data_IF_968381832558
#
_entry.id   IF_968381832558
#
_cell.length_a   1.000
_cell.length_b   1.000
_cell.length_c   1.000
_cell.angle_alpha   90.00
_cell.angle_beta   90.00
_cell.angle_gamma   90.00
#
_symmetry.space_group_name_H-M   'P 1'
#
loop_
_entity.id
_entity.type
_entity.pdbx_description
1 polymer ?
#
# COMPACT_ATOMS: atom_id res chain seq x y z
N UNK A 1 0.41 -16.57 19.44
CA UNK A 1 1.77 -17.18 18.48
C UNK A 1 2.54 -16.41 18.12
N UNK A 2 4.31 -16.52 17.84
CA UNK A 2 5.32 -15.91 17.14
C UNK A 2 5.90 -16.55 16.33
N UNK A 3 5.96 -15.42 15.33
CA UNK A 3 6.63 -16.26 14.11
C UNK A 3 7.92 -15.66 13.53
N UNK A 4 8.77 -15.83 13.39
CA UNK A 4 10.15 -15.38 12.66
C UNK A 4 10.04 -15.31 10.87
N UNK A 5 10.15 -14.24 10.21
CA UNK A 5 10.11 -14.10 8.80
C UNK A 5 11.29 -13.65 8.28
N UNK A 6 12.42 -14.24 7.65
CA UNK A 6 13.24 -13.61 7.14
C UNK A 6 13.38 -12.56 6.07
N UNK A 7 13.60 -11.50 5.68
CA UNK A 7 14.07 -11.00 4.41
C UNK A 7 15.20 -10.79 3.79
N UNK A 8 15.22 -10.39 2.16
CA UNK A 8 16.06 -10.17 1.66
C UNK A 8 16.48 -8.88 1.82
N UNK A 9 18.06 -8.53 2.68
CA UNK A 9 18.82 -7.76 2.85
C UNK A 9 19.23 -7.07 1.80
N UNK A 10 19.84 -5.76 1.89
CA UNK A 10 19.10 -4.97 2.98
C UNK A 10 18.02 -4.55 3.26
N UNK A 11 17.36 -4.43 4.66
CA UNK A 11 15.98 -4.40 4.88
C UNK A 11 16.14 -3.64 6.00
N UNK A 12 14.90 -2.71 6.43
CA UNK A 12 14.31 -1.76 6.99
C UNK A 12 12.55 -1.62 7.05
N UNK A 13 12.32 -2.33 8.49
CA UNK A 13 10.62 -1.98 8.44
C UNK A 13 10.34 -0.85 8.98
N UNK A 14 11.13 0.08 9.14
CA UNK A 14 10.73 1.35 9.74
C UNK A 14 10.71 2.56 8.29
N UNK A 15 11.80 1.97 7.79
CA UNK A 15 11.70 2.54 6.23
C UNK A 15 10.49 1.85 5.23
N UNK A 16 9.59 1.01 5.19
CA UNK A 16 8.56 0.20 4.88
C UNK A 16 6.91 1.09 5.59
N UNK A 17 6.97 1.04 6.39
CA UNK A 17 6.27 1.74 7.58
C UNK A 17 6.18 3.11 7.14
N UNK A 18 7.14 4.01 7.26
CA UNK A 18 7.60 5.35 6.54
C UNK A 18 7.50 5.60 5.07
N UNK A 19 7.26 4.72 4.34
CA UNK A 19 7.18 4.55 2.79
C UNK A 19 6.18 5.51 2.32
N UNK A 20 4.87 5.60 2.72
CA UNK A 20 3.78 6.25 2.54
C UNK A 20 2.66 6.04 3.57
N UNK A 21 1.83 6.60 3.28
CA UNK A 21 0.46 6.88 4.52
C UNK A 21 -0.47 5.37 4.65
N UNK A 22 -0.20 4.17 3.59
CA UNK A 22 -0.81 3.32 3.90
C UNK A 22 -0.66 2.64 5.21
N UNK A 23 0.21 2.84 6.00
CA UNK A 23 0.02 2.37 7.77
C UNK A 23 -0.52 3.02 8.76
N UNK A 24 -0.87 4.60 8.08
CA UNK A 24 -2.33 5.07 8.87
C UNK A 24 -3.90 5.20 7.89
N UNK A 25 -4.05 4.03 7.59
CA UNK A 25 -5.01 3.48 6.87
C UNK A 25 -5.77 2.15 7.40
N UNK A 26 -6.98 2.32 8.08
CA UNK A 26 -7.12 1.06 8.79
C UNK A 26 -7.12 -0.01 7.59
N UNK A 27 -7.02 -1.85 8.53
CA UNK A 27 -6.88 -1.88 9.53
C UNK A 27 -5.30 -1.90 9.71
N UNK A 28 -4.72 -1.01 9.63
CA UNK A 28 -3.07 -0.68 9.90
C UNK A 28 -3.57 0.28 11.37
N UNK A 29 -2.22 -0.03 12.15
CA UNK A 29 -2.07 0.64 12.97
C UNK A 29 -0.41 1.00 13.56
N UNK A 30 -0.09 1.88 14.32
CA UNK A 30 1.17 2.06 15.03
C UNK A 30 1.31 2.18 16.46
N UNK A 31 2.18 0.70 16.80
CA UNK A 31 2.37 1.01 18.57
C UNK A 31 3.36 1.89 18.82
N UNK A 32 2.74 3.17 19.50
CA UNK A 32 3.65 4.39 19.35
C UNK A 32 4.40 3.82 20.77
N UNK A 33 4.77 3.06 20.94
CA UNK A 33 5.78 2.73 22.31
C UNK A 33 6.96 1.67 21.73
N UNK A 34 6.66 0.78 20.62
CA UNK A 34 7.56 -0.10 19.59
C UNK A 34 8.18 0.67 18.68
N UNK A 35 7.30 1.38 18.07
CA UNK A 35 7.38 1.76 16.29
C UNK A 35 6.79 -0.04 15.75
N UNK A 36 5.91 -0.51 16.03
CA UNK A 36 5.91 -1.85 15.38
C UNK A 36 4.32 -1.69 14.50
N UNK A 37 4.72 -2.57 13.33
CA UNK A 37 2.84 -2.57 12.43
C UNK A 37 2.27 -3.30 13.16
N UNK A 38 1.14 -2.99 13.34
CA UNK A 38 0.36 -3.79 14.05
C UNK A 38 -1.22 -3.71 13.07
N UNK A 39 -1.95 -4.80 13.09
CA UNK A 39 -2.85 -4.94 11.76
C UNK A 39 -3.98 -5.68 12.75
N UNK A 40 -5.17 -5.63 12.63
CA UNK A 40 -6.42 -6.55 12.56
C UNK A 40 -6.74 -7.11 11.10
N UNK A 41 -6.61 -8.29 11.07
CA UNK A 41 -6.54 -9.07 9.91
C UNK A 41 -7.25 -10.24 10.29
N UNK A 42 -8.14 -10.66 9.09
CA UNK A 42 -9.09 -11.89 8.77
C UNK A 42 -8.53 -13.07 7.95
N UNK A 43 -8.33 -14.07 8.62
CA UNK A 43 -7.75 -14.91 8.10
C UNK A 43 -9.17 -15.89 7.23
N UNK A 44 -8.67 -16.66 5.93
CA UNK A 44 -9.34 -17.35 5.17
C UNK A 44 -10.80 -18.29 6.08
N UNK A 45 -10.07 -18.90 7.41
CA UNK A 45 -10.50 -19.23 7.96
C UNK A 45 -12.12 -18.85 8.72
N UNK A 46 -12.04 -17.25 8.41
CA UNK A 46 -13.14 -16.36 8.78
C UNK A 46 -12.39 -15.77 10.59
N UNK A 47 -11.86 -16.47 10.99
CA UNK A 47 -11.03 -15.74 12.32
C UNK A 47 -10.51 -14.28 12.35
N UNK A 48 -10.96 -13.92 12.96
CA UNK A 48 -10.19 -12.44 13.37
C UNK A 48 -9.18 -12.68 14.03
N UNK A 49 -7.89 -11.81 14.07
CA UNK A 49 -6.51 -11.88 14.58
C UNK A 49 -6.58 -10.27 14.87
N UNK A 50 -5.55 -10.00 16.00
CA UNK A 50 -4.61 -9.07 15.67
C UNK A 50 -3.11 -9.65 15.66
N UNK A 51 -2.34 -9.04 14.77
CA UNK A 51 -1.31 -9.27 14.09
C UNK A 51 -0.36 -7.91 14.67
N UNK A 52 0.96 -8.44 15.46
CA UNK A 52 1.76 -7.51 15.53
C UNK A 52 3.20 -7.54 14.88
N UNK A 53 3.71 -6.65 14.55
CA UNK A 53 4.97 -7.07 13.39
C UNK A 53 6.17 -5.91 13.45
N UNK A 54 7.45 -6.43 14.07
CA UNK A 54 8.48 -6.30 14.47
C UNK A 54 9.69 -6.22 13.76
N UNK A 55 10.70 -5.61 13.27
CA UNK A 55 12.55 -5.82 12.83
C UNK A 55 12.48 -7.06 13.95
N UNK A 56 13.43 -7.88 13.43
CA UNK A 56 14.42 -8.91 14.07
C UNK A 56 15.02 -9.41 12.77
N UNK A 57 16.07 -9.11 13.46
CA UNK A 57 17.46 -9.83 12.08
C UNK A 57 17.48 -9.35 11.55
N UNK A 58 17.72 -9.63 10.23
CA UNK A 58 17.27 -9.73 8.60
C UNK A 58 16.07 -9.66 7.79
N UNK A 59 14.89 -9.08 9.05
CA UNK A 59 13.62 -9.65 8.83
C UNK A 59 12.56 -9.41 10.06
N UNK A 60 11.64 -10.02 9.99
CA UNK A 60 10.75 -9.79 11.32
C UNK A 60 10.17 -10.96 12.40
N UNK A 61 9.73 -10.54 13.04
CA UNK A 61 8.83 -11.39 14.37
C UNK A 61 7.43 -10.89 14.01
N UNK A 62 6.24 -11.72 13.80
CA UNK A 62 4.99 -11.64 13.46
C UNK A 62 5.04 -12.41 15.26
N UNK A 63 3.61 -11.18 16.12
CA UNK A 63 3.01 -12.10 17.36
C UNK A 63 1.96 -11.44 16.81
N UNK A 64 0.78 -12.77 17.74
CA UNK A 64 -0.34 -12.46 17.95
C UNK A 64 -0.62 -12.98 19.59
N UNK A 65 -1.74 -12.60 19.73
CA UNK A 65 -2.02 -13.36 21.22
C UNK A 65 -2.42 -14.47 20.73
N UNK A 66 -3.25 -14.86 19.70
CA UNK A 66 -4.21 -16.41 19.59
C UNK A 66 -3.26 -17.18 19.29
N UNK A 67 -3.53 -18.26 19.55
CA UNK A 67 -3.29 -19.77 18.58
C UNK A 67 -3.26 -19.81 17.54
N UNK A 68 -2.23 -20.15 16.42
CA UNK A 68 -2.13 -20.36 14.99
C UNK A 68 -1.83 -21.18 14.59
N UNK A 69 -2.08 -22.51 14.11
CA UNK A 69 -1.54 -23.78 13.71
C UNK A 69 -1.80 -24.46 12.36
N UNK A 70 -0.91 -25.10 11.97
CA UNK A 70 -1.19 -25.18 10.82
C UNK A 70 -1.41 -24.46 9.62
N UNK A 71 -2.60 -24.28 8.67
CA UNK A 71 -2.63 -23.70 7.84
C UNK A 71 -3.27 -22.13 7.75
N UNK A 72 -3.42 -21.61 9.15
CA UNK A 72 -3.73 -20.08 9.92
C UNK A 72 -2.39 -19.93 9.43
N UNK A 73 -1.20 -20.76 10.42
CA UNK A 73 -0.16 -19.93 10.61
C UNK A 73 0.96 -19.87 9.18
N UNK A 74 0.48 -20.34 8.40
CA UNK A 74 1.12 -20.34 6.85
C UNK A 74 0.33 -19.28 5.99
N UNK A 75 -0.81 -18.64 6.49
CA UNK A 75 -1.62 -17.78 5.71
C UNK A 75 -0.67 -16.61 5.98
N UNK A 76 -1.09 -16.35 7.41
CA UNK A 76 -0.52 -15.12 8.11
C UNK A 76 1.28 -14.98 7.99
N UNK A 77 1.93 -16.20 7.89
CA UNK A 77 3.69 -16.01 7.08
C UNK A 77 3.31 -15.20 5.51
N UNK A 78 2.63 -16.10 4.75
CA UNK A 78 2.50 -15.23 3.23
C UNK A 78 1.99 -13.95 3.34
N UNK A 79 0.76 -13.54 3.85
CA UNK A 79 0.24 -12.26 3.75
C UNK A 79 1.41 -11.22 4.51
N UNK A 80 2.30 -11.45 5.53
CA UNK A 80 3.19 -10.70 6.11
C UNK A 80 4.56 -10.92 5.04
N UNK A 81 4.46 -11.94 4.63
CA UNK A 81 5.42 -11.64 3.54
C UNK A 81 5.40 -11.19 2.10
N UNK A 82 4.11 -10.84 1.76
CA UNK A 82 3.87 -10.19 0.76
C UNK A 82 3.59 -9.27 1.05
N UNK A 83 2.79 -8.14 2.27
CA UNK A 83 2.57 -6.89 2.54
C UNK A 83 4.20 -6.32 3.14
N UNK A 84 5.15 -7.22 3.15
CA UNK A 84 6.31 -6.00 3.28
C UNK A 84 7.42 -6.40 2.29
N UNK A 85 7.15 -7.05 1.17
CA UNK A 85 7.69 -7.76 0.42
C UNK A 85 9.10 -7.98 0.77
N UNK A 86 8.85 -9.13 1.54
CA UNK A 86 9.97 -9.40 2.18
C UNK A 86 11.04 -10.29 1.16
N UNK A 87 10.91 -11.31 0.30
CA UNK A 87 11.50 -11.66 -0.74
C UNK A 87 11.84 -10.87 -1.94
N UNK A 88 11.59 -9.60 -2.08
CA UNK A 88 12.01 -8.98 -3.41
C UNK A 88 13.31 -8.37 -2.99
N UNK A 89 14.41 -9.22 -3.93
CA UNK A 89 15.82 -8.76 -4.06
C UNK A 89 15.92 -7.45 -5.00
N UNK A 90 16.46 -6.23 -4.11
CA UNK A 90 16.48 -4.93 -4.86
C UNK A 90 17.91 -4.46 -4.76
N UNK A 91 18.64 -5.08 -4.92
CA UNK A 91 20.22 -5.25 -5.46
C UNK A 91 20.10 -4.74 -6.68
N UNK A 92 19.35 -4.97 -7.98
CA UNK A 92 19.22 -4.00 -9.17
C UNK A 92 19.02 -2.75 -9.10
N UNK A 93 17.98 -2.44 -7.89
CA UNK A 93 17.38 -1.19 -7.87
C UNK A 93 18.76 -0.22 -7.14
N UNK A 94 18.94 -1.12 -6.46
CA UNK A 94 20.37 -0.02 -6.00
C UNK A 94 21.74 0.09 -6.97
N UNK A 95 22.38 -0.71 -7.51
CA UNK A 95 22.47 -0.72 -8.64
C UNK A 95 22.27 0.78 -9.85
N UNK A 96 21.20 0.44 -9.86
CA UNK A 96 20.46 1.64 -10.88
C UNK A 96 20.80 2.85 -10.18
N UNK A 97 20.64 3.00 -8.58
CA UNK A 97 20.57 4.52 -8.15
C UNK A 97 22.03 4.95 -7.52
N UNK A 98 22.98 4.03 -7.38
CA UNK A 98 24.59 4.01 -6.99
C UNK A 98 25.28 5.42 -6.87
N UNK A 99 24.83 6.29 -8.30
CA UNK A 99 25.92 6.95 -8.80
C UNK A 99 24.92 8.07 -8.68
N UNK A 100 23.19 8.04 -8.27
CA UNK A 100 22.92 9.32 -7.57
C UNK A 100 23.50 9.63 -6.20
N UNK A 101 24.06 10.71 -5.37
CA UNK A 101 24.10 10.99 -4.57
C UNK A 101 23.20 10.68 -3.32
N UNK A 102 22.39 11.91 -3.76
CA UNK A 102 20.74 11.81 -2.95
C UNK A 102 19.93 10.32 -2.80
N UNK A 103 20.61 9.29 -3.29
CA UNK A 103 20.00 7.79 -3.53
C UNK A 103 20.86 7.12 -3.15
N UNK A 104 21.90 7.29 -2.62
CA UNK A 104 23.37 6.28 -2.57
C UNK A 104 23.28 5.62 -0.93
N UNK A 105 22.43 6.78 -0.24
CA UNK A 105 22.38 5.96 1.65
C UNK A 105 20.98 4.98 1.25
N UNK A 106 20.44 4.82 0.16
CA UNK A 106 19.34 3.69 0.17
C UNK A 106 19.85 1.94 0.61
N UNK A 107 20.72 2.12 0.41
CA UNK A 107 20.98 0.52 0.18
C UNK A 107 21.38 0.20 1.55
N UNK A 108 22.29 1.04 2.36
CA UNK A 108 22.83 1.01 3.42
C UNK A 108 21.73 0.98 4.65
N UNK A 109 20.65 1.59 4.36
CA UNK A 109 19.17 2.02 4.94
C UNK A 109 18.05 0.77 4.70
N UNK A 110 18.82 -0.18 3.95
CA UNK A 110 17.60 -0.89 4.14
C UNK A 110 16.39 -0.38 3.60
N UNK A 111 16.29 1.06 2.61
CA UNK A 111 15.40 1.40 2.03
C UNK A 111 15.16 1.10 0.73
N UNK A 112 13.62 1.30 0.60
CA UNK A 112 13.19 0.79 -1.46
C UNK A 112 11.98 0.16 -1.29
N UNK A 113 11.77 -0.75 -0.22
CA UNK A 113 10.62 -1.24 -0.06
C UNK A 113 9.19 -0.46 0.66
N UNK A 114 7.91 -0.25 -0.45
CA UNK A 114 6.70 0.06 -0.28
C UNK A 114 5.92 -0.59 0.60
N UNK A 115 5.20 -0.26 1.84
CA UNK A 115 4.23 -0.87 2.17
C UNK A 115 2.89 -1.01 0.99
N UNK A 116 2.09 -2.68 1.12
CA UNK A 116 1.14 -2.98 1.22
C UNK A 116 0.38 -3.53 1.65
N UNK A 117 -1.52 -3.88 0.88
CA UNK A 117 -2.25 -4.66 1.46
C UNK A 117 -1.94 -5.81 1.77
N UNK A 118 -2.26 -6.80 2.82
CA UNK A 118 -2.12 -8.45 2.29
C UNK A 118 -3.02 -8.79 1.43
N UNK A 119 -3.99 -7.98 0.75
CA UNK A 119 -4.71 -8.73 -0.77
C UNK A 119 -4.86 -7.66 -1.55
N UNK A 120 -4.36 -8.01 -2.73
CA UNK A 120 -4.64 -6.73 -3.77
C UNK A 120 -5.90 -5.88 -3.65
N UNK A 121 -6.60 -6.67 -3.65
CA UNK A 121 -8.33 -6.20 -3.07
C UNK A 121 -8.58 -5.17 -2.31
N UNK A 122 -7.95 -5.35 -1.26
CA UNK A 122 -7.87 -4.46 -0.53
C UNK A 122 -6.87 -2.66 -1.00
N UNK A 123 -5.74 -3.23 -1.98
CA UNK A 123 -5.28 -2.03 -2.36
C UNK A 123 -5.72 -1.27 -3.12
N UNK A 124 -6.74 -2.16 -4.04
CA UNK A 124 -7.59 -1.72 -5.23
C UNK A 124 -8.50 -0.40 -4.67
N UNK A 125 -9.65 -1.60 -3.15
CA UNK A 125 -10.32 -0.28 -2.78
C UNK A 125 -9.75 0.90 -2.17
N UNK A 126 -8.39 1.14 -1.63
CA UNK A 126 -7.89 1.80 -0.89
C UNK A 126 -7.43 2.79 -1.81
N UNK A 127 -7.21 2.72 -3.22
CA UNK A 127 -6.74 3.41 -4.18
C UNK A 127 -7.76 4.10 -5.01
N UNK A 128 -9.12 3.24 -4.77
CA UNK A 128 -9.92 3.82 -5.79
C UNK A 128 -10.64 5.10 -4.47
N UNK A 129 -10.23 5.06 -3.07
CA UNK A 129 -10.38 5.77 -1.99
C UNK A 129 -9.51 7.13 -1.75
N UNK A 130 -8.21 7.09 -3.00
CA UNK A 130 -7.48 7.96 -3.07
C UNK A 130 -7.34 8.98 -3.93
N UNK A 131 -8.51 8.73 -4.93
CA UNK A 131 -8.73 9.57 -6.55
C UNK A 131 -9.54 11.12 -5.97
N UNK A 132 -9.42 11.73 -6.22
CA UNK A 132 -10.16 13.42 -6.34
C UNK A 132 -10.66 13.81 -4.88
N UNK A 133 -9.40 13.90 -3.87
CA UNK A 133 -9.70 13.58 -2.32
C UNK A 133 -8.32 14.14 -1.57
N UNK A 134 -8.47 14.55 -0.61
CA UNK A 134 -7.38 14.89 0.36
C UNK A 134 -7.27 13.70 1.04
N UNK A 135 -6.13 13.57 1.06
CA UNK A 135 -5.21 12.45 2.60
C UNK A 135 -6.10 12.16 3.50
N UNK A 136 -6.22 13.48 4.33
CA UNK A 136 -7.51 13.25 5.35
C UNK A 136 -8.88 12.96 5.19
N UNK A 137 -9.01 12.77 3.53
CA UNK A 137 -10.42 12.44 3.71
C UNK A 137 -10.59 11.18 3.17
N UNK A 138 -9.53 10.73 2.64
CA UNK A 138 -9.17 8.95 2.24
C UNK A 138 -8.75 8.24 4.05
N UNK A 139 -8.45 8.73 4.90
CA UNK A 139 -8.13 8.04 6.10
C UNK A 139 -9.56 7.88 6.76
N UNK A 140 -10.15 8.96 6.63
CA UNK A 140 -11.64 8.46 7.47
C UNK A 140 -12.78 7.63 6.64
N UNK A 141 -12.56 8.00 4.81
CA UNK A 141 -13.74 7.07 4.10
C UNK A 141 -13.04 5.36 4.70
N UNK A 142 -11.33 5.28 4.77
CA UNK A 142 -11.24 3.76 5.05
C UNK A 142 -11.51 3.27 6.51
N UNK A 143 -11.24 4.19 7.40
CA UNK A 143 -12.08 4.02 8.74
C UNK A 143 -13.13 3.68 9.01
N UNK A 144 -13.83 4.49 8.18
CA UNK A 144 -15.73 3.87 8.41
C UNK A 144 -15.77 2.81 7.35
N UNK A 145 -15.34 2.73 6.53
CA UNK A 145 -15.26 1.44 5.28
C UNK A 145 -14.96 0.20 6.44
N UNK A 146 -13.91 -0.27 7.25
CA UNK A 146 -13.26 -0.77 7.86
C UNK A 146 -14.13 -0.79 9.17
N UNK A 147 -14.58 0.07 9.58
CA UNK A 147 -15.21 0.07 10.97
C UNK A 147 -17.04 -0.51 10.73
N UNK A 148 -17.39 -0.55 9.43
CA UNK A 148 -19.19 -0.36 9.05
C UNK A 148 -19.20 -1.67 8.65
N UNK A 149 -18.60 -2.23 8.20
CA UNK A 149 -18.42 -3.47 7.17
C UNK A 149 -17.33 -4.59 7.26
N UNK A 150 -16.40 -4.49 8.11
CA UNK A 150 -15.14 -5.19 8.57
C UNK A 150 -15.66 -6.32 9.77
N UNK A 151 -15.53 -7.60 10.18
CA UNK A 151 -15.50 -8.36 11.03
C UNK A 151 -14.45 -7.69 12.00
N UNK A 152 -15.13 -7.63 13.31
CA UNK A 152 -14.92 -7.18 14.67
C UNK A 152 -13.70 -7.76 14.91
N UNK A 153 -12.69 -7.47 15.58
CA UNK A 153 -11.61 -8.18 16.37
C UNK A 153 -12.12 -8.81 17.94
N UNK A 154 -12.47 -9.83 17.92
CA UNK A 154 -13.36 -10.44 19.40
C UNK A 154 -12.69 -10.05 20.63
N UNK A 155 -11.33 -9.79 20.75
CA UNK A 155 -10.68 -8.86 21.94
C UNK A 155 -10.76 -7.59 22.26
N UNK A 156 -11.05 -6.97 20.82
CA UNK A 156 -11.31 -6.11 21.01
C UNK A 156 -12.47 -5.20 19.78
N UNK A 157 -13.99 -5.04 20.23
CA UNK A 157 -14.70 -5.23 19.03
C UNK A 157 -15.08 -3.98 18.20
N UNK A 158 -14.42 -2.74 19.02
CA UNK A 158 -13.77 -1.43 18.18
C UNK A 158 -13.43 -1.25 17.21
N UNK A 159 -12.42 -2.18 16.79
CA UNK A 159 -11.34 -2.73 15.64
C UNK A 159 -11.31 -3.73 15.11
N UNK A 160 -11.97 -3.56 13.68
CA UNK A 160 -12.34 -4.30 12.72
C UNK A 160 -11.07 -4.64 11.37
N UNK A 161 -11.21 -6.17 10.90
CA UNK A 161 -10.32 -6.48 9.99
C UNK A 161 -11.16 -5.36 8.75
N UNK A 162 -10.61 -5.73 7.86
CA UNK A 162 -10.78 -4.98 6.21
C UNK A 162 -11.80 -5.98 5.79
N UNK A 163 -12.83 -5.64 5.33
CA UNK A 163 -14.12 -5.79 4.69
C UNK A 163 -13.87 -6.92 3.73
N UNK A 164 -14.50 -8.11 3.51
CA UNK A 164 -14.05 -8.97 1.76
C UNK A 164 -15.22 -8.48 1.36
N UNK A 165 -14.45 -9.09 -0.09
CA UNK A 165 -15.07 -8.74 -1.53
C UNK A 165 -16.77 -9.11 -1.08
N UNK A 166 -17.59 -10.50 -0.76
CA UNK A 166 -18.53 -10.74 -0.19
C UNK A 166 -19.38 -9.61 0.51
N UNK A 167 -18.57 -9.17 1.51
CA UNK A 167 -18.97 -8.20 2.34
C UNK A 167 -19.42 -6.93 1.59
N UNK A 168 -18.73 -6.35 1.09
CA UNK A 168 -18.49 -4.96 0.33
C UNK A 168 -20.02 -5.39 -0.78
N UNK A 169 -19.77 -6.34 -1.39
CA UNK A 169 -20.65 -6.80 -2.49
C UNK A 169 -22.55 -6.72 -2.22
N UNK A 170 -22.72 -6.98 -0.51
CA UNK A 170 -23.94 -6.98 0.08
C UNK A 170 -24.47 -5.49 0.04
N UNK A 171 -23.28 -4.43 0.51
CA UNK A 171 -23.83 -3.45 0.62
C UNK A 171 -24.46 -2.35 -0.05
N UNK A 172 -25.52 -1.67 -0.06
CA UNK A 172 -26.17 -0.68 -0.73
C UNK A 172 -25.12 0.52 -1.16
N UNK A 173 -25.28 1.07 -2.51
CA UNK A 173 -24.85 2.28 -2.49
C UNK A 173 -24.75 3.31 -1.92
N UNK A 174 -26.07 3.46 -1.74
CA UNK A 174 -26.41 4.59 -0.48
C UNK A 174 -25.69 5.00 0.85
N UNK A 175 -25.70 3.64 1.46
CA UNK A 175 -24.64 3.05 2.48
C UNK A 175 -23.44 3.94 2.84
N UNK A 176 -22.79 3.03 1.53
CA UNK A 176 -21.42 3.64 0.96
C UNK A 176 -21.37 5.14 0.76
N UNK A 177 -22.68 6.00 0.57
CA UNK A 177 -22.50 7.35 0.19
C UNK A 177 -23.13 7.72 1.31
N UNK A 178 -23.44 7.41 2.35
CA UNK A 178 -23.60 7.72 3.97
C UNK A 178 -22.11 8.23 4.98
N UNK A 179 -21.55 7.14 4.24
CA UNK A 179 -19.95 7.17 5.14
C UNK A 179 -19.02 7.69 4.50
N UNK A 180 -19.22 9.04 3.12
CA UNK A 180 -18.57 9.54 2.67
C UNK A 180 -17.49 9.37 1.57
N UNK A 181 -18.19 8.00 1.03
CA UNK A 181 -17.43 7.26 -0.25
C UNK A 181 -17.53 8.32 -1.69
N UNK A 182 -18.78 8.72 -1.60
CA UNK A 182 -19.28 9.84 -2.43
C UNK A 182 -19.43 8.84 -3.75
N UNK A 183 -18.53 9.59 -5.19
CA UNK A 183 -18.78 8.65 -6.41
C UNK A 183 -18.21 7.70 -6.13
N UNK A 184 -17.54 7.03 -5.87
CA UNK A 184 -16.53 6.16 -5.78
C UNK A 184 -17.34 4.74 -5.22
N UNK A 185 -18.42 4.93 -4.23
CA UNK A 185 -19.48 3.82 -4.28
C UNK A 185 -19.54 2.69 -5.31
N UNK A 186 -20.25 3.33 -6.70
CA UNK A 186 -20.94 2.66 -7.36
C UNK A 186 -19.68 1.62 -7.77
N UNK A 187 -17.88 2.17 -7.91
CA UNK A 187 -16.81 1.50 -8.43
C UNK A 187 -16.42 0.37 -7.09
N UNK A 188 -17.11 0.90 -5.90
CA UNK A 188 -16.63 -0.39 -4.70
C UNK A 188 -17.32 -1.34 -5.08
N UNK A 189 -18.48 -1.47 -5.03
CA UNK A 189 -19.73 -2.51 -5.71
C UNK A 189 -19.52 -2.91 -6.60
N UNK A 190 -18.89 -2.67 -7.72
CA UNK A 190 -18.89 -2.86 -9.09
C UNK A 190 -17.77 -4.12 -8.92
N UNK A 191 -16.66 -3.37 -8.34
CA UNK A 191 -15.25 -4.31 -7.75
C UNK A 191 -15.49 -5.80 -6.95
N UNK A 192 -16.42 -5.24 -5.94
CA UNK A 192 -16.31 -6.14 -4.57
C UNK A 192 -17.28 -7.72 -5.45
N UNK A 193 -17.98 -7.10 -6.46
CA UNK A 193 -19.15 -7.96 -6.98
C UNK A 193 -18.48 -8.93 -8.04
N UNK A 194 -18.07 -8.21 -8.92
CA UNK A 194 -16.95 -9.07 -9.92
C UNK A 194 -16.00 -9.74 -9.62
N UNK A 195 -14.80 -9.34 -7.95
CA UNK A 195 -14.32 -10.42 -7.32
C UNK A 195 -15.12 -11.53 -6.51
N UNK A 196 -15.88 -11.04 -5.74
CA UNK A 196 -17.22 -11.91 -5.25
C UNK A 196 -17.48 -12.96 -6.34
N UNK A 197 -18.17 -13.00 -7.39
CA UNK A 197 -18.21 -13.69 -8.22
C UNK A 197 -17.20 -14.54 -9.13
N UNK A 198 -16.26 -14.40 -8.75
CA UNK A 198 -14.93 -14.61 -9.41
C UNK A 198 -14.82 -14.62 -10.76
N UNK A 199 -15.69 -13.04 -11.50
CA UNK A 199 -15.73 -13.13 -12.56
C UNK A 199 -13.82 -11.96 -12.65
N UNK A 200 -13.21 -11.33 -11.88
CA UNK A 200 -12.22 -10.86 -11.71
C UNK A 200 -11.24 -11.41 -10.62
N UNK A 201 -10.13 -12.19 -10.75
CA UNK A 201 -8.93 -12.08 -10.02
C UNK A 201 -7.61 -11.58 -9.91
N UNK A 202 -8.43 -10.56 -8.63
CA UNK A 202 -7.20 -9.24 -8.38
C UNK A 202 -5.34 -10.17 -7.79
N UNK A 203 -5.62 -11.18 -7.25
CA UNK A 203 -4.91 -12.18 -6.26
C UNK A 203 -3.76 -12.52 -7.50
N UNK A 204 -4.49 -12.39 -8.30
CA UNK A 204 -3.61 -12.96 -9.70
C UNK A 204 -2.17 -11.86 -10.30
N UNK A 205 -2.44 -11.12 -9.69
CA UNK A 205 -1.68 -10.02 -9.98
C UNK A 205 -0.79 -9.77 -9.12
N UNK A 206 -0.51 -10.62 -8.10
CA UNK A 206 0.66 -10.99 -7.42
C UNK A 206 1.93 -11.71 -8.12
N UNK A 207 1.82 -12.37 -9.30
CA UNK A 207 2.36 -13.45 -10.05
C UNK A 207 3.32 -12.55 -10.95
N UNK A 208 4.21 -12.52 -10.56
CA UNK A 208 5.66 -11.88 -10.71
C UNK A 208 5.91 -12.06 -12.67
N UNK A 209 5.44 -12.96 -12.85
CA UNK A 209 5.46 -13.86 -14.21
C UNK A 209 4.51 -13.15 -15.24
N UNK A 210 3.42 -12.54 -14.43
CA UNK A 210 2.61 -11.97 -15.57
C UNK A 210 3.11 -10.65 -16.21
N UNK A 211 3.02 -10.83 -17.46
CA UNK A 211 3.22 -9.29 -18.10
C UNK A 211 2.95 -8.00 -17.68
N UNK A 212 3.91 -7.42 -17.54
CA UNK A 212 3.43 -5.87 -16.83
C UNK A 212 2.26 -5.40 -17.93
N UNK A 213 2.24 -5.15 -19.46
CA UNK A 213 1.13 -4.76 -19.94
C UNK A 213 0.02 -5.70 -19.45
N UNK A 214 -0.22 -6.69 -19.21
CA UNK A 214 -1.42 -7.58 -18.89
C UNK A 214 -1.81 -6.77 -17.39
N UNK A 215 -0.84 -6.41 -16.52
CA UNK A 215 -1.09 -6.42 -15.18
C UNK A 215 -1.84 -4.86 -15.50
N UNK A 216 -1.55 -4.20 -15.93
CA UNK A 216 -2.08 -2.94 -16.45
C UNK A 216 -3.19 -2.52 -17.24
N UNK A 217 -3.87 -3.56 -18.22
CA UNK A 217 -4.62 -3.34 -18.50
C UNK A 217 -5.93 -4.22 -17.49
N UNK A 218 -5.68 -5.06 -17.11
CA UNK A 218 -6.55 -5.82 -16.06
C UNK A 218 -7.12 -4.84 -14.72
N UNK A 219 -6.22 -3.57 -14.41
CA UNK A 219 -6.11 -2.68 -13.83
C UNK A 219 -7.33 -1.75 -14.42
N UNK A 220 -6.75 -1.52 -15.80
CA UNK A 220 -7.22 -0.43 -16.41
C UNK A 220 -9.25 -0.65 -16.83
N UNK A 221 -9.41 -2.32 -16.52
CA UNK A 221 -10.46 -2.78 -17.00
C UNK A 221 -11.56 -2.55 -15.57
N UNK A 222 -10.82 -1.87 -14.60
CA UNK A 222 -11.41 -2.01 -13.29
C UNK A 222 -11.92 -0.29 -13.58
N UNK A 223 -13.48 -0.30 -12.72
CA UNK A 223 -14.48 1.08 -12.90
C UNK A 223 -13.70 2.12 -12.33
N UNK A 224 -13.23 3.02 -12.57
CA UNK A 224 -12.72 4.06 -11.58
C UNK A 224 -11.33 4.47 -11.27
N UNK A 225 -10.40 3.29 -12.04
CA UNK A 225 -9.14 2.98 -12.17
C UNK A 225 -8.30 3.22 -13.47
N UNK A 226 -8.37 5.39 -13.26
CA UNK A 226 -7.52 5.84 -14.17
C UNK A 226 -5.80 5.81 -14.00
N UNK A 227 -4.94 6.74 -14.61
CA UNK A 227 -3.50 6.06 -14.97
C UNK A 227 -3.10 6.49 -13.93
N UNK A 228 -3.17 7.55 -12.63
CA UNK A 228 -2.72 7.80 -11.56
C UNK A 228 -2.74 6.31 -10.82
N UNK A 229 -4.65 5.71 -10.41
CA UNK A 229 -4.76 4.63 -9.84
C UNK A 229 -3.91 3.20 -10.19
N UNK A 230 -4.11 3.34 -11.59
CA UNK A 230 -3.47 2.34 -12.17
C UNK A 230 -1.89 2.52 -12.04
N UNK A 231 -0.68 3.41 -12.09
CA UNK A 231 0.11 3.70 -11.44
C UNK A 231 0.69 2.82 -10.69
N UNK A 232 -0.02 3.98 -9.50
CA UNK A 232 -0.13 3.48 -7.73
C UNK A 232 -0.37 1.69 -7.71
N UNK A 233 -1.50 0.81 -8.00
CA UNK A 233 -1.41 -0.21 -7.80
C UNK A 233 0.05 -0.82 -8.61
N UNK A 234 0.50 -0.48 -10.15
CA UNK A 234 1.47 -1.30 -10.72
C UNK A 234 2.38 -0.96 -9.60
N UNK A 235 3.14 -0.11 -8.79
CA UNK A 235 3.90 0.15 -7.70
C UNK A 235 3.72 -0.51 -6.94
N UNK A 236 2.56 -0.57 -6.11
CA UNK A 236 2.06 -1.85 -5.22
C UNK A 236 2.48 -3.21 -5.28
N UNK A 237 1.83 -3.90 -6.57
CA UNK A 237 1.92 -5.27 -6.91
C UNK A 237 3.89 -5.33 -7.51
N UNK A 238 4.81 -3.76 -7.17
CA UNK A 238 6.02 -4.39 -7.17
C UNK A 238 6.40 -3.89 -8.71
N UNK A 239 6.01 -3.28 -9.74
CA UNK A 239 6.08 -3.05 -11.38
C UNK A 239 6.34 -1.19 -10.95
N UNK A 240 7.74 -0.93 -11.22
CA UNK A 240 7.99 0.21 -11.30
C UNK A 240 8.19 1.53 -12.23
N UNK A 241 8.12 0.96 -13.50
CA UNK A 241 8.33 1.68 -14.48
C UNK A 241 6.68 2.79 -14.61
N UNK A 242 6.04 3.23 -14.25
CA UNK A 242 5.72 4.49 -13.49
C UNK A 242 5.37 5.06 -12.44
N UNK A 243 4.90 6.37 -12.57
CA UNK A 243 5.04 7.42 -11.75
C UNK A 243 3.50 7.61 -11.39
N UNK A 244 3.09 7.57 -10.24
CA UNK A 244 1.20 8.01 -10.16
C UNK A 244 1.78 9.94 -10.02
N UNK A 245 1.11 9.76 -11.35
CA UNK A 245 1.14 11.52 -11.11
C UNK A 245 -0.15 11.90 -10.99
N UNK A 246 -0.01 12.74 -9.73
CA UNK A 246 -1.22 13.49 -9.63
C UNK A 246 -0.78 15.00 -8.87
N UNK A 247 -1.18 15.71 -8.12
CA UNK A 247 -1.28 17.53 -8.46
C UNK A 247 0.22 17.00 -7.13
N UNK A 248 0.64 16.34 -6.33
CA UNK A 248 1.42 16.62 -5.57
C UNK A 248 2.50 16.15 -6.30
N UNK A 249 2.64 14.81 -7.20
CA UNK A 249 3.68 14.68 -8.28
C UNK A 249 4.41 15.79 -8.91
N UNK A 250 3.09 16.36 -9.29
CA UNK A 250 3.60 17.71 -10.45
C UNK A 250 4.31 18.85 -9.42
N UNK A 251 3.86 19.14 -8.35
CA UNK A 251 4.12 20.22 -7.59
C UNK A 251 5.45 20.03 -6.98
N UNK A 252 5.56 18.61 -6.96
CA UNK A 252 7.28 18.45 -6.09
C UNK A 252 7.84 18.46 -7.35
N UNK A 253 7.92 17.65 -8.42
CA UNK A 253 8.49 17.97 -9.82
C UNK A 253 9.20 19.25 -10.40
N UNK A 254 8.31 19.77 -10.40
CA UNK A 254 7.60 21.43 -10.77
C UNK A 254 8.78 22.07 -10.22
N UNK A 255 8.99 21.73 -8.48
CA UNK A 255 9.74 22.44 -7.90
C UNK A 255 11.55 22.27 -7.82
N UNK A 256 11.38 20.98 -7.85
CA UNK A 256 12.90 20.58 -7.80
C UNK A 256 13.71 20.92 -9.22
N UNK A 257 12.80 20.24 -10.23
CA UNK A 257 13.42 20.65 -11.58
C UNK A 257 13.29 21.50 -12.55
N UNK A 258 11.98 22.49 -12.50
CA UNK A 258 11.48 23.35 -13.41
C UNK A 258 11.44 24.65 -12.36
N UNK A 259 12.06 25.15 -11.24
CA UNK A 259 11.95 26.05 -10.45
C UNK A 259 10.51 26.67 -10.34
N UNK A 260 9.58 25.59 -9.65
CA UNK A 260 7.95 26.10 -9.45
C UNK A 260 7.14 26.43 -11.17
N UNK A 261 7.39 26.16 -12.50
CA UNK A 261 6.98 26.27 -13.44
C UNK A 261 6.36 25.14 -13.91
N UNK A 262 4.39 25.09 -14.04
CA UNK A 262 3.50 23.70 -14.27
C UNK A 262 4.75 22.89 -15.12
N UNK A 263 3.61 21.36 -14.89
CA UNK A 263 4.77 20.76 -15.55
C UNK A 263 3.78 19.52 -15.95
N UNK A 264 4.19 19.04 -16.90
CA UNK A 264 2.71 17.62 -17.33
C UNK A 264 3.59 16.32 -17.48
N UNK A 265 3.12 15.20 -17.68
CA UNK A 265 3.60 14.02 -17.65
C UNK A 265 4.83 13.92 -18.75
N UNK A 266 4.60 14.40 -19.67
CA UNK A 266 6.33 14.39 -20.32
C UNK A 266 7.47 14.98 -19.78
N UNK A 267 7.23 16.39 -18.66
CA UNK A 267 8.09 16.64 -17.99
C UNK A 267 8.67 15.60 -16.72
N UNK A 268 7.48 15.20 -16.15
CA UNK A 268 7.66 13.81 -15.00
C UNK A 268 8.57 12.79 -15.55
N UNK A 269 8.28 11.90 -16.66
CA UNK A 269 8.60 11.02 -17.20
C UNK A 269 10.12 10.99 -17.21
N UNK A 270 10.15 12.15 -17.97
CA UNK A 270 11.35 13.09 -18.74
C UNK A 270 12.60 13.08 -17.18
N UNK A 271 12.07 13.50 -16.63
CA UNK A 271 13.11 14.15 -14.93
C UNK A 271 13.64 12.77 -14.47
N UNK A 272 12.40 11.20 -14.72
CA UNK A 272 13.13 10.39 -14.36
C UNK A 272 13.68 9.28 -14.97
N UNK A 273 13.65 9.50 -16.30
CA UNK A 273 14.21 8.45 -17.18
C UNK A 273 14.85 7.96 -17.27
N UNK A 274 16.40 8.29 -16.84
CA UNK A 274 16.98 7.67 -16.87
C UNK A 274 17.47 6.14 -15.48
N UNK A 275 16.50 6.24 -14.71
CA UNK A 275 16.34 4.88 -14.16
C UNK A 275 15.29 4.08 -14.84
N UNK A 276 14.84 4.28 -16.03
CA UNK A 276 14.10 3.57 -16.50
C UNK A 276 13.06 2.70 -15.50
N UNK A 277 13.23 1.04 -15.54
CA UNK A 277 11.99 0.48 -14.87
C UNK A 277 11.99 0.86 -13.16
N UNK A 278 13.00 1.43 -12.94
CA UNK A 278 12.39 1.56 -11.31
C UNK A 278 12.29 3.09 -10.96
N UNK A 279 11.95 4.03 -12.10
CA UNK A 279 11.50 5.44 -12.17
C UNK A 279 10.27 5.45 -11.09
N UNK A 280 9.39 5.19 -10.90
CA UNK A 280 8.30 4.68 -9.77
C UNK A 280 9.11 4.59 -8.35
N UNK A 281 10.11 3.69 -8.11
CA UNK A 281 10.86 3.73 -6.96
C UNK A 281 11.69 5.19 -6.59
N UNK A 282 12.10 5.41 -7.87
CA UNK A 282 12.87 6.56 -7.66
C UNK A 282 12.54 7.90 -7.11
N UNK A 283 10.82 7.94 -7.70
CA UNK A 283 10.28 8.85 -7.57
C UNK A 283 9.48 8.68 -6.35
N UNK A 284 9.31 7.86 -5.74
CA UNK A 284 8.58 7.20 -4.01
C UNK A 284 10.25 7.71 -3.07
N UNK A 285 11.13 7.43 -3.67
CA UNK A 285 12.24 7.78 -2.32
C UNK A 285 13.13 8.93 -2.77
N UNK A 286 12.92 9.73 -3.57
CA UNK A 286 13.24 10.70 -3.84
C UNK A 286 13.39 11.94 -3.00
N UNK A 287 14.16 12.48 -1.96
CA UNK A 287 14.64 13.34 -0.88
C UNK A 287 14.16 14.56 -1.20
N UNK A 288 12.42 14.67 -1.36
CA UNK A 288 12.15 15.99 -1.59
C UNK A 288 11.97 16.76 -1.00
N UNK A 289 12.58 17.95 -1.35
CA UNK A 289 12.55 19.54 -0.89
C UNK A 289 11.63 19.66 0.44
N UNK A 290 11.63 19.35 1.07
CA UNK A 290 10.53 19.86 2.32
C UNK A 290 10.04 21.32 1.95
N UNK A 291 8.91 21.46 1.77
CA UNK A 291 8.24 23.17 1.04
C UNK A 291 6.76 22.85 1.84
N UNK A 292 6.94 23.81 3.27
CA UNK A 292 5.37 24.52 3.63
C UNK A 292 4.33 24.63 3.35
N UNK A 293 3.72 23.53 3.18
CA UNK A 293 2.37 22.89 3.34
C UNK A 293 1.93 21.86 3.62
N UNK A 294 2.73 20.89 4.19
CA UNK A 294 2.37 19.29 5.31
C UNK A 294 2.86 20.08 6.52
N UNK A 295 1.92 20.82 7.37
CA UNK A 295 2.31 21.28 8.87
C UNK A 295 2.37 20.11 9.39
N UNK A 296 2.38 19.19 9.18
CA UNK A 296 1.65 17.72 10.48
C UNK A 296 1.92 16.24 10.26
N UNK A 297 2.85 16.41 9.53
CA UNK A 297 2.86 14.70 9.04
C UNK A 297 4.36 14.33 10.33
N UNK A 298 4.99 14.91 11.09
CA UNK A 298 6.08 14.52 12.58
C UNK A 298 5.66 15.08 13.53
N UNK A 299 4.29 15.71 13.90
CA UNK A 299 4.18 16.03 15.07
C UNK A 299 3.60 14.96 16.29
N UNK A 300 3.75 13.52 15.81
CA UNK A 300 2.96 12.21 16.63
C UNK A 300 3.73 11.06 16.50
N UNK A 301 5.08 11.22 15.89
CA UNK A 301 6.13 9.98 16.01
C UNK A 301 7.33 10.70 16.62
N UNK A 302 7.31 11.67 17.73
CA UNK A 302 8.32 11.69 18.82
C UNK A 302 7.24 11.37 20.08
#
# INVERSE_FOLDING_TARGET
>A
MRLALSACAPFSLQAIIASHGWARLSPFFIEHQTTALGRVERLSTGRVVELIIREAGDGVTVETPDRLEGFEREEVARKVWWMLRLGEDLSPFYEAVREEPRLAHLEREGIGRILRSPTVFEDVVKVLLTTNTTWDRTVRMVEALVTQYGDPLPTDPSRHAFPTPDQLAAVREEDLRAIGVGYRAPYLIDLARRVADGEVDLEQLKDDNLPADRVRRLLQDLQGVGEYATALLMVLVGRYDAIPVDTVARERVSQEWYGGRPVGDEEIDRAFARWGEWKGLVYWWWPWSRDTGCKKQEAECR
#
